data_IF_334471265733
#
_entry.id   IF_334471265733
#
_cell.length_a   1.000
_cell.length_b   1.000
_cell.length_c   1.000
_cell.angle_alpha   90.00
_cell.angle_beta   90.00
_cell.angle_gamma   90.00
#
_symmetry.space_group_name_H-M   'P 1'
#
loop_
_entity.id
_entity.type
_entity.pdbx_description
1 polymer ?
#
# COMPACT_ATOMS: atom_id res chain seq x y z
N UNK A 1 14.21 9.59 5.78
CA UNK A 1 12.44 9.74 5.03
C UNK A 1 12.20 8.80 4.11
N UNK A 2 14.10 8.36 3.30
CA UNK A 2 13.86 7.93 2.10
C UNK A 2 14.15 6.32 2.60
N UNK A 3 13.93 6.22 4.04
CA UNK A 3 14.06 4.27 4.67
C UNK A 3 12.81 3.55 4.65
N UNK A 4 11.95 4.31 4.92
CA UNK A 4 10.03 4.09 4.43
C UNK A 4 10.29 2.96 2.87
N UNK A 5 10.34 3.95 2.56
CA UNK A 5 10.14 3.10 0.63
C UNK A 5 11.01 2.16 0.72
N UNK A 6 12.20 2.57 0.77
CA UNK A 6 13.84 1.35 1.41
C UNK A 6 13.23 0.16 1.30
N UNK A 7 12.13 0.34 2.90
CA UNK A 7 11.96 -0.64 3.55
C UNK A 7 11.02 -1.54 3.12
N UNK A 8 9.86 -1.04 2.68
CA UNK A 8 9.08 -1.40 2.01
C UNK A 8 9.23 -2.18 0.67
N UNK A 9 10.02 -1.30 -0.13
CA UNK A 9 10.60 -2.28 -1.34
C UNK A 9 11.66 -3.61 -0.98
N UNK A 10 12.71 -3.79 -0.05
CA UNK A 10 12.73 -4.78 1.03
C UNK A 10 11.98 -5.49 1.34
N UNK A 11 10.55 -5.22 1.79
CA UNK A 11 9.38 -6.57 2.30
C UNK A 11 9.21 -7.11 1.25
N UNK A 12 8.65 -6.77 0.02
CA UNK A 12 7.98 -6.27 -0.82
C UNK A 12 8.37 -8.03 -1.94
N UNK A 13 9.27 -8.52 -1.64
CA UNK A 13 9.78 -9.32 -3.12
C UNK A 13 9.47 -8.84 -3.97
N UNK A 14 8.60 -9.93 -5.17
CA UNK A 14 8.36 -9.31 -6.48
C UNK A 14 6.60 -8.33 -6.64
N UNK A 15 6.30 -8.84 -5.42
CA UNK A 15 4.71 -8.35 -5.22
C UNK A 15 4.71 -6.23 -5.58
N UNK A 16 5.20 -5.66 -5.11
CA UNK A 16 5.61 -4.41 -5.48
C UNK A 16 6.41 -3.60 -5.62
N UNK A 17 6.89 -3.26 -6.69
CA UNK A 17 8.06 -2.49 -7.36
C UNK A 17 7.23 -1.30 -7.70
N UNK A 18 8.69 -0.66 -8.41
CA UNK A 18 8.37 1.13 -9.23
C UNK A 18 7.51 2.22 -8.13
N UNK A 19 7.43 2.20 -6.90
CA UNK A 19 6.68 3.23 -5.95
C UNK A 19 7.24 4.23 -6.35
N UNK A 20 6.78 5.28 -7.37
CA UNK A 20 7.07 6.76 -7.25
C UNK A 20 5.97 8.08 -6.84
N UNK A 21 6.62 9.08 -6.27
CA UNK A 21 5.49 10.05 -6.11
C UNK A 21 5.37 10.82 -7.47
N UNK A 22 4.41 11.52 -7.50
CA UNK A 22 4.01 11.73 -9.09
C UNK A 22 4.07 13.10 -9.15
N UNK A 23 3.45 13.52 -7.57
CA UNK A 23 3.41 14.77 -7.36
C UNK A 23 3.00 14.95 -5.58
N UNK A 24 3.42 16.02 -5.04
CA UNK A 24 3.57 16.40 -3.83
C UNK A 24 3.34 18.10 -3.82
N UNK A 25 2.25 18.26 -3.04
CA UNK A 25 1.65 19.76 -2.63
C UNK A 25 1.75 19.70 -1.08
N UNK A 26 2.50 20.57 -0.65
CA UNK A 26 2.73 20.51 1.00
C UNK A 26 1.78 20.36 1.88
N UNK A 27 0.97 19.20 2.24
CA UNK A 27 0.54 19.16 3.63
C UNK A 27 -1.22 18.98 2.80
N UNK A 28 -0.79 18.59 1.57
CA UNK A 28 -2.06 19.05 1.12
C UNK A 28 -3.10 17.51 0.02
N UNK A 29 -1.13 17.24 -0.73
CA UNK A 29 -1.91 16.37 -1.80
C UNK A 29 -0.51 15.44 -2.08
N UNK A 30 -0.34 14.05 -1.96
CA UNK A 30 0.91 13.52 -2.13
C UNK A 30 -0.04 12.35 -3.24
N UNK A 31 0.31 12.35 -4.71
CA UNK A 31 -0.07 11.27 -6.11
C UNK A 31 1.49 10.53 -5.88
N UNK A 32 0.75 9.11 -5.42
CA UNK A 32 1.18 7.95 -5.48
C UNK A 32 1.48 6.70 -6.57
N UNK A 33 2.46 6.26 -7.25
CA UNK A 33 1.70 5.28 -7.96
C UNK A 33 2.94 4.18 -7.77
N UNK A 34 3.00 2.92 -8.12
CA UNK A 34 3.24 1.91 -8.36
C UNK A 34 2.80 0.71 -9.04
N UNK A 35 4.14 -0.34 -9.47
CA UNK A 35 3.53 -1.56 -10.25
C UNK A 35 3.23 -2.58 -9.26
N UNK A 36 2.20 -3.30 -9.28
CA UNK A 36 2.01 -4.45 -8.61
C UNK A 36 1.56 -5.88 -9.57
N UNK A 37 2.23 -7.03 -9.03
CA UNK A 37 2.06 -8.14 -9.20
C UNK A 37 0.97 -9.07 -8.67
N UNK A 38 -0.44 -9.26 -9.56
CA UNK A 38 -1.07 -10.42 -9.17
C UNK A 38 -0.36 -11.68 -9.00
N UNK A 39 0.61 -12.22 -9.43
CA UNK A 39 1.00 -13.68 -9.52
C UNK A 39 2.15 -13.70 -8.23
N UNK A 40 2.68 -12.95 -7.95
CA UNK A 40 3.76 -12.52 -6.70
C UNK A 40 2.69 -12.40 -5.29
N UNK A 41 1.21 -12.23 -5.79
CA UNK A 41 0.65 -12.44 -4.36
C UNK A 41 0.24 -13.25 -3.68
N UNK A 42 0.53 -13.23 -2.21
CA UNK A 42 0.29 -14.17 -0.90
C UNK A 42 -0.43 -13.56 0.01
N UNK A 43 -1.67 -14.21 0.52
CA UNK A 43 -2.62 -13.18 1.57
C UNK A 43 -1.75 -13.37 2.82
N UNK A 44 -0.23 -13.57 3.26
CA UNK A 44 0.39 -13.39 4.07
C UNK A 44 1.10 -11.69 3.55
N UNK A 45 1.13 -11.24 2.89
CA UNK A 45 1.51 -10.27 2.63
C UNK A 45 0.51 -8.55 3.26
N UNK A 46 -0.64 -9.12 3.42
CA UNK A 46 -1.12 -8.46 5.05
C UNK A 46 -0.62 -8.28 6.36
N UNK A 47 -0.09 -9.33 6.44
CA UNK A 47 0.78 -9.27 7.96
C UNK A 47 1.78 -8.52 7.19
N UNK A 48 2.60 -9.22 6.29
CA UNK A 48 3.82 -8.34 6.08
C UNK A 48 4.52 -6.80 6.02
N UNK A 49 3.06 -6.42 5.73
CA UNK A 49 2.54 -5.13 5.74
C UNK A 49 2.05 -4.57 6.53
N UNK A 50 1.52 -4.72 7.48
CA UNK A 50 0.28 -4.46 8.67
C UNK A 50 -0.66 -3.94 8.16
N UNK A 51 -1.41 -4.96 7.31
CA UNK A 51 -2.70 -4.47 6.67
C UNK A 51 -3.86 -5.30 7.11
N UNK A 52 -4.69 -4.42 7.54
CA UNK A 52 -5.78 -5.62 8.26
C UNK A 52 -6.63 -5.72 7.20
N UNK A 53 -7.02 -6.86 6.60
CA UNK A 53 -7.76 -7.97 5.42
C UNK A 53 -9.48 -7.76 6.21
N UNK A 54 -9.87 -6.90 5.76
CA UNK A 54 -11.61 -6.61 5.88
C UNK A 54 -12.21 -7.81 5.30
N UNK A 55 -13.60 -8.24 5.93
CA UNK A 55 -14.20 -9.31 6.25
C UNK A 55 -14.97 -9.72 4.61
N UNK A 56 -15.38 -8.32 4.03
CA UNK A 56 -15.67 -8.28 2.68
C UNK A 56 -14.98 -8.57 1.40
N UNK A 57 -13.50 -8.78 1.99
CA UNK A 57 -12.74 -8.98 1.28
C UNK A 57 -12.01 -10.53 1.25
N UNK A 58 -11.90 -11.15 1.96
CA UNK A 58 -11.43 -12.05 2.82
C UNK A 58 -11.51 -13.74 1.71
N UNK A 59 -12.98 -13.71 1.04
CA UNK A 59 -13.51 -14.91 0.10
C UNK A 59 -13.49 -14.01 -1.25
N UNK A 60 -12.82 -12.26 -1.46
CA UNK A 60 -12.61 -11.95 -2.92
C UNK A 60 -11.49 -13.42 -3.85
N UNK A 61 -11.64 -12.69 -5.05
CA UNK A 61 -10.43 -13.56 -6.06
C UNK A 61 -9.05 -12.70 -5.37
N UNK A 62 -7.93 -13.46 -5.80
CA UNK A 62 -6.77 -12.93 -5.30
C UNK A 62 -6.49 -11.99 -5.82
N UNK A 63 -6.59 -11.73 -7.19
CA UNK A 63 -6.73 -10.30 -7.72
C UNK A 63 -7.36 -9.08 -7.12
N UNK A 64 -8.32 -9.21 -6.60
CA UNK A 64 -9.00 -8.42 -5.79
C UNK A 64 -8.24 -7.92 -4.58
N UNK A 65 -7.72 -9.07 -4.02
CA UNK A 65 -6.81 -8.76 -2.40
C UNK A 65 -6.02 -7.87 -2.68
N UNK A 66 -5.27 -8.40 -3.86
CA UNK A 66 -4.04 -7.70 -4.32
C UNK A 66 -4.09 -6.47 -4.62
N UNK A 67 -5.52 -5.97 -5.39
CA UNK A 67 -5.47 -4.50 -5.63
C UNK A 67 -5.86 -3.54 -4.40
N UNK A 68 -6.10 -4.34 -3.57
CA UNK A 68 -6.71 -4.09 -2.06
C UNK A 68 -5.35 -3.56 -1.20
N UNK A 69 -4.50 -4.49 -1.41
CA UNK A 69 -3.51 -4.31 -0.24
C UNK A 69 -2.58 -3.06 -0.92
N UNK A 70 -2.51 -3.40 -2.60
CA UNK A 70 -1.60 -2.23 -3.10
C UNK A 70 -2.04 -1.38 -3.05
N UNK A 71 -3.33 -0.59 -3.07
CA UNK A 71 -3.61 0.80 -2.51
C UNK A 71 -3.89 0.85 -1.48
N UNK A 72 -3.57 -0.10 -0.73
CA UNK A 72 -3.19 0.19 0.73
C UNK A 72 -2.36 1.02 1.31
N UNK A 73 -1.28 0.03 0.82
CA UNK A 73 0.58 0.33 1.24
C UNK A 73 0.49 1.68 0.09
N UNK A 74 0.15 2.37 -0.99
CA UNK A 74 0.05 3.62 -1.56
C UNK A 74 -0.30 4.49 -0.66
N UNK A 75 -1.49 4.38 -0.06
CA UNK A 75 -2.02 5.60 0.56
C UNK A 75 -1.19 5.73 2.03
N UNK A 76 -0.79 4.75 2.50
CA UNK A 76 0.03 4.96 3.81
C UNK A 76 1.39 5.43 3.23
N UNK A 77 1.85 5.63 2.37
CA UNK A 77 3.05 5.98 1.84
C UNK A 77 3.07 7.80 1.68
N UNK A 78 1.54 7.92 0.76
CA UNK A 78 1.12 9.38 1.13
C UNK A 78 0.79 10.25 2.06
N UNK A 79 -0.02 9.00 2.98
CA UNK A 79 -0.14 9.72 4.67
C UNK A 79 1.35 9.82 5.27
N UNK A 80 2.45 8.81 5.13
CA UNK A 80 3.38 9.55 6.10
C UNK A 80 3.99 11.15 5.44
N UNK A 81 3.86 11.22 3.88
CA UNK A 81 4.90 12.35 3.70
C UNK A 81 3.57 13.49 3.48
N UNK A 82 2.53 13.70 3.77
CA UNK A 82 1.54 14.26 4.42
C UNK A 82 1.96 14.39 5.78
N UNK A 83 2.70 13.89 6.25
CA UNK A 83 3.35 14.13 7.87
C UNK A 83 2.20 13.45 8.76
N UNK A 84 1.09 12.75 8.54
CA UNK A 84 0.04 11.89 9.13
C UNK A 84 0.10 10.12 8.89
N UNK A 85 1.19 10.27 9.77
CA UNK A 85 1.58 8.33 9.46
C UNK A 85 0.66 7.77 10.59
N UNK A 86 -0.17 8.29 11.68
CA UNK A 86 -0.98 7.30 12.49
C UNK A 86 -2.43 7.37 11.90
N UNK A 87 -2.54 8.22 10.82
CA UNK A 87 -4.32 8.06 10.41
C UNK A 87 -4.25 6.35 9.66
N UNK A 88 -5.88 6.72 10.35
CA UNK A 88 -6.07 4.84 10.04
C UNK A 88 -7.47 4.92 9.07
N UNK A 89 -6.98 4.34 7.84
CA UNK A 89 -7.32 4.11 6.49
C UNK A 89 -8.68 3.01 6.72
N UNK A 90 -9.40 4.17 6.48
CA UNK A 90 -10.82 3.21 7.10
C UNK A 90 -11.07 3.03 5.50
N UNK A 91 -11.64 1.65 5.59
CA UNK A 91 -12.56 1.28 4.64
C UNK A 91 -14.02 1.83 3.97
N UNK A 92 -14.32 2.21 3.12
CA UNK A 92 -15.73 2.69 2.28
C UNK A 92 -17.19 1.67 2.46
N UNK A 93 -18.08 2.74 3.50
CA UNK A 93 -19.24 1.74 3.42
C UNK A 93 -19.67 1.42 2.19
#
# INVERSE_FOLDING_TARGET
MDSYLSHLHKRSGDFLGDIVILSEKSDKLVAVEAQYDVHAYMPSLFETYDIDVPPTLINAVPKRQSEFLAGRILSRVALERLHQPSASISIGK
#
